data_IF_583539291265
#
_entry.id   IF_583539291265
#
_cell.length_a   1.000
_cell.length_b   1.000
_cell.length_c   1.000
_cell.angle_alpha   90.00
_cell.angle_beta   90.00
_cell.angle_gamma   90.00
#
_symmetry.space_group_name_H-M   'P 1'
#
loop_
_entity.id
_entity.type
_entity.pdbx_description
1 polymer ?
#
# COMPACT_ATOMS: atom_id res chain seq x y z
N UNK A 1 19.80 21.27 15.43
CA UNK A 1 19.06 21.72 14.57
C UNK A 1 19.35 21.32 12.98
N UNK A 2 18.73 20.06 12.48
CA UNK A 2 18.75 19.97 11.19
C UNK A 2 19.38 20.83 10.02
N UNK A 3 20.15 20.86 9.21
CA UNK A 3 20.23 21.60 7.96
C UNK A 3 19.14 21.36 7.32
N UNK A 4 18.15 22.47 7.02
CA UNK A 4 16.92 22.19 6.19
C UNK A 4 17.61 22.42 4.64
N UNK A 5 17.84 20.91 4.27
CA UNK A 5 18.25 21.21 2.15
C UNK A 5 17.32 22.21 1.76
N UNK A 6 18.30 22.47 0.82
CA UNK A 6 17.37 23.23 -0.13
C UNK A 6 16.54 22.93 -1.06
N UNK A 7 15.58 23.18 -1.11
CA UNK A 7 14.48 22.60 -2.10
C UNK A 7 14.81 23.11 -3.76
N UNK A 8 15.20 22.05 -4.20
CA UNK A 8 15.31 22.45 -5.51
C UNK A 8 14.10 23.67 -6.18
N UNK A 9 14.54 24.05 -7.72
CA UNK A 9 14.05 24.96 -8.12
C UNK A 9 12.62 24.67 -8.51
N UNK A 10 11.30 25.26 -9.09
CA UNK A 10 10.58 24.98 -9.83
C UNK A 10 10.76 24.29 -11.27
N UNK A 11 10.37 23.72 -12.25
CA UNK A 11 11.02 23.57 -13.75
C UNK A 11 9.26 23.93 -14.42
N UNK A 12 8.27 23.86 -13.51
CA UNK A 12 6.86 24.21 -14.12
C UNK A 12 6.17 24.89 -12.82
N UNK A 13 5.22 25.67 -13.36
CA UNK A 13 4.02 27.10 -12.16
C UNK A 13 3.38 26.01 -13.24
N UNK A 14 2.34 26.29 -12.15
CA UNK A 14 0.94 25.79 -12.43
C UNK A 14 -0.32 25.93 -11.46
N UNK A 15 -1.38 27.06 -12.03
CA UNK A 15 -2.25 27.32 -11.35
C UNK A 15 -3.53 26.68 -11.46
N UNK A 16 -3.97 26.23 -10.21
CA UNK A 16 -5.33 25.47 -9.96
C UNK A 16 -6.54 26.20 -9.51
N UNK A 17 -7.69 26.00 -10.19
CA UNK A 17 -8.75 26.77 -9.77
C UNK A 17 -9.82 25.71 -8.88
N UNK A 18 -10.97 25.76 -8.40
CA UNK A 18 -12.05 25.13 -8.13
C UNK A 18 -13.10 24.67 -9.44
N UNK A 19 -13.48 23.30 -9.10
CA UNK A 19 -14.34 22.74 -10.63
C UNK A 19 -15.47 23.02 -10.29
N UNK A 20 -15.82 23.86 -8.94
CA UNK A 20 -17.28 23.96 -8.51
C UNK A 20 -17.01 25.45 -7.52
N UNK A 21 -17.63 26.38 -8.21
CA UNK A 21 -17.71 27.79 -7.89
C UNK A 21 -19.20 28.12 -6.72
N UNK A 22 -19.84 26.83 -6.23
CA UNK A 22 -20.62 27.01 -5.11
C UNK A 22 -19.99 25.98 -4.49
N UNK A 23 -20.80 26.43 -2.79
CA UNK A 23 -21.15 25.29 -1.69
C UNK A 23 -21.91 23.99 -2.29
N UNK A 24 -21.25 23.40 -1.85
CA UNK A 24 -21.92 22.44 -1.43
C UNK A 24 -23.12 21.73 -0.25
N UNK A 25 -22.97 22.22 0.75
CA UNK A 25 -23.87 22.20 1.79
C UNK A 25 -24.87 23.29 1.40
N UNK A 26 -24.23 24.49 1.52
CA UNK A 26 -26.07 25.85 1.20
C UNK A 26 -26.10 26.35 -0.59
N UNK A 27 -25.27 25.62 -1.48
CA UNK A 27 -25.60 26.16 -2.91
C UNK A 27 -25.01 27.70 -2.80
N UNK A 28 -24.63 28.52 -2.16
CA UNK A 28 -24.33 29.93 -2.25
C UNK A 28 -22.75 29.95 -2.95
N UNK A 29 -22.66 31.01 -3.94
CA UNK A 29 -21.41 30.97 -4.25
C UNK A 29 -19.97 31.10 -3.72
N UNK A 30 -19.05 30.60 -3.69
CA UNK A 30 -18.46 30.48 -2.75
C UNK A 30 -16.73 32.30 -3.41
N UNK A 31 -16.59 32.61 -2.26
CA UNK A 31 -15.55 33.96 -2.83
C UNK A 31 -14.21 33.49 -2.90
N UNK A 32 -13.37 33.95 -3.53
CA UNK A 32 -12.42 33.62 -3.54
C UNK A 32 -11.76 34.70 -2.07
N UNK A 33 -10.62 33.77 -1.31
CA UNK A 33 -10.22 34.07 0.27
C UNK A 33 -8.83 34.23 -0.31
N UNK A 34 -7.55 34.25 -0.63
CA UNK A 34 -6.34 33.83 -0.96
C UNK A 34 -5.69 32.82 -1.98
N UNK A 35 -4.57 33.24 -2.54
CA UNK A 35 -3.84 32.18 -3.15
C UNK A 35 -2.95 31.21 -2.36
N UNK A 36 -2.61 29.82 -2.04
CA UNK A 36 -1.84 28.76 -1.44
C UNK A 36 -1.02 28.53 -2.55
N UNK A 37 0.13 28.31 -2.04
CA UNK A 37 1.74 28.17 -2.82
C UNK A 37 1.98 26.81 -2.14
N UNK A 38 2.13 25.63 -2.94
CA UNK A 38 3.19 24.71 -2.70
C UNK A 38 4.06 23.74 -3.63
N UNK A 39 5.25 23.43 -3.61
CA UNK A 39 6.06 22.40 -4.39
C UNK A 39 5.53 21.42 -4.29
N UNK A 40 5.68 20.72 -5.64
CA UNK A 40 5.34 19.06 -5.73
C UNK A 40 6.52 18.61 -6.55
N UNK A 41 7.13 17.73 -6.00
CA UNK A 41 8.21 16.87 -6.73
C UNK A 41 7.20 15.58 -7.51
N UNK A 42 7.08 15.85 -9.00
CA UNK A 42 7.02 14.53 -9.47
C UNK A 42 8.25 13.81 -10.60
N UNK A 43 7.96 12.52 -10.96
CA UNK A 43 8.59 12.00 -11.99
C UNK A 43 9.06 13.03 -13.41
N UNK A 44 8.20 13.70 -13.59
CA UNK A 44 8.27 14.14 -14.84
C UNK A 44 9.00 16.23 -14.04
N UNK A 45 9.39 16.39 -13.13
CA UNK A 45 10.09 17.69 -12.82
C UNK A 45 9.32 18.05 -11.47
N UNK A 46 9.74 19.37 -11.15
CA UNK A 46 9.26 19.95 -9.55
C UNK A 46 8.43 21.36 -10.22
N UNK A 47 6.78 20.82 -9.76
CA UNK A 47 6.18 22.22 -10.13
C UNK A 47 5.60 22.99 -9.11
N UNK A 48 5.85 24.09 -9.16
CA UNK A 48 5.23 25.57 -8.29
C UNK A 48 3.75 25.89 -8.53
N UNK A 49 3.10 25.33 -7.66
CA UNK A 49 1.56 25.24 -7.72
C UNK A 49 0.93 26.43 -6.95
N UNK A 50 0.37 27.17 -7.79
CA UNK A 50 -0.56 28.37 -6.92
C UNK A 50 -1.75 27.80 -6.86
N UNK A 51 -2.29 27.76 -6.12
CA UNK A 51 -4.06 27.24 -5.42
C UNK A 51 -4.54 28.32 -5.16
N UNK A 52 -5.81 28.57 -5.91
CA UNK A 52 -6.86 29.48 -5.34
C UNK A 52 -7.84 28.84 -4.83
N UNK A 53 -7.96 29.31 -3.29
CA UNK A 53 -8.56 29.08 -2.36
C UNK A 53 -9.78 30.16 -2.08
N UNK A 54 -11.33 29.57 -1.28
CA UNK A 54 -12.26 29.93 -1.82
C UNK A 54 -12.68 29.56 -0.23
N UNK A 55 -13.87 30.20 -0.11
CA UNK A 55 -14.93 30.24 1.12
C UNK A 55 -16.47 30.40 0.88
N UNK A 56 -16.81 29.81 1.91
CA UNK A 56 -18.18 30.38 1.97
C UNK A 56 -18.32 31.26 3.01
N UNK A 57 -19.76 32.20 2.58
CA UNK A 57 -19.97 33.46 3.25
C UNK A 57 -20.97 33.49 3.73
N UNK A 58 -21.72 32.35 3.65
CA UNK A 58 -23.51 32.07 4.17
C UNK A 58 -23.16 31.70 5.53
N UNK A 59 -23.07 33.00 6.58
CA UNK A 59 -23.28 32.70 7.97
C UNK A 59 -24.48 31.75 8.66
N UNK A 60 -25.45 31.02 7.52
CA UNK A 60 -26.21 29.51 8.43
C UNK A 60 -25.76 28.65 7.77
N UNK A 61 -24.55 28.64 7.05
CA UNK A 61 -24.17 27.36 6.64
C UNK A 61 -22.83 26.45 7.49
N UNK A 62 -22.62 25.39 7.51
CA UNK A 62 -21.93 25.20 8.47
C UNK A 62 -20.21 24.91 8.01
N UNK A 63 -20.25 25.52 7.02
CA UNK A 63 -18.82 25.53 5.77
C UNK A 63 -18.20 27.09 6.13
N UNK A 64 -19.07 27.71 6.97
CA UNK A 64 -19.00 29.22 6.98
C UNK A 64 -17.06 29.57 7.40
N UNK A 65 -16.87 30.31 5.98
CA UNK A 65 -15.17 30.79 6.26
C UNK A 65 -14.24 29.61 6.64
N UNK A 66 -14.99 27.77 5.87
CA UNK A 66 -13.84 27.28 5.27
C UNK A 66 -13.27 26.99 4.41
N UNK A 67 -12.07 26.93 4.44
CA UNK A 67 -11.35 27.17 2.98
C UNK A 67 -11.47 25.70 1.75
N UNK A 68 -12.25 26.23 0.46
CA UNK A 68 -12.27 25.26 -0.33
C UNK A 68 -10.59 25.32 -1.08
N UNK A 69 -10.46 24.22 -1.30
CA UNK A 69 -8.98 23.96 -1.98
C UNK A 69 -9.51 23.05 -3.31
N UNK A 70 -8.86 23.51 -4.30
CA UNK A 70 -8.96 23.07 -5.73
C UNK A 70 -8.71 21.37 -5.64
N UNK A 71 -9.70 20.72 -6.30
CA UNK A 71 -10.16 19.05 -6.57
C UNK A 71 -8.68 18.64 -6.94
N UNK A 72 -8.53 19.51 -7.98
CA UNK A 72 -7.12 19.19 -8.89
C UNK A 72 -5.85 18.74 -8.00
N UNK A 73 -5.92 19.69 -6.84
CA UNK A 73 -4.94 19.29 -6.15
C UNK A 73 -4.58 17.67 -5.85
N UNK A 74 -5.60 17.32 -5.54
CA UNK A 74 -5.26 15.76 -4.64
C UNK A 74 -5.21 15.11 -5.36
N UNK A 75 -4.87 15.32 -6.81
CA UNK A 75 -3.90 14.17 -7.71
C UNK A 75 -2.99 14.87 -7.90
N UNK A 76 -2.45 15.64 -7.77
CA UNK A 76 -1.06 16.08 -7.66
C UNK A 76 -0.08 15.33 -6.45
N UNK A 77 -0.51 15.64 -5.25
CA UNK A 77 0.32 14.88 -4.48
C UNK A 77 -0.80 14.94 -2.86
N UNK A 78 -0.67 14.28 -2.20
CA UNK A 78 -1.35 14.33 -0.64
C UNK A 78 -1.29 15.63 0.27
N UNK A 79 -2.40 15.59 1.50
CA UNK A 79 -1.74 16.98 1.88
C UNK A 79 -0.82 17.44 2.90
N UNK A 80 0.16 17.97 2.78
CA UNK A 80 1.21 18.60 3.02
C UNK A 80 2.00 18.14 2.34
N UNK A 81 2.38 16.76 1.64
CA UNK A 81 3.27 15.64 1.02
C UNK A 81 4.17 17.25 -0.23
N UNK A 82 5.01 16.40 0.02
CA UNK A 82 6.40 17.20 -0.64
C UNK A 82 6.52 16.68 -2.24
N UNK A 83 6.04 15.03 -2.31
CA UNK A 83 6.27 14.17 -3.46
C UNK A 83 4.90 13.93 -4.16
N UNK A 84 4.77 13.78 -5.45
CA UNK A 84 3.62 13.55 -6.28
C UNK A 84 3.44 12.10 -5.90
N UNK A 85 1.69 11.83 -6.07
CA UNK A 85 1.21 10.54 -6.26
C UNK A 85 1.97 9.50 -7.38
N UNK A 86 2.70 9.86 -8.15
CA UNK A 86 3.22 9.29 -9.41
C UNK A 86 4.47 8.69 -8.52
N UNK A 87 5.43 9.59 -7.86
CA UNK A 87 6.57 9.02 -7.19
C UNK A 87 6.25 7.83 -6.45
N UNK A 88 5.18 8.10 -5.34
CA UNK A 88 4.52 6.96 -4.66
C UNK A 88 4.50 6.03 -5.02
N UNK A 89 3.68 6.28 -6.24
CA UNK A 89 3.34 4.68 -6.69
C UNK A 89 4.54 3.90 -7.41
N UNK A 90 5.70 4.82 -7.82
CA UNK A 90 6.75 4.25 -8.08
C UNK A 90 7.95 3.30 -7.08
N UNK A 91 7.55 4.08 -5.89
CA UNK A 91 8.61 3.63 -4.85
C UNK A 91 7.41 2.09 -4.28
N UNK A 92 6.30 2.39 -4.40
CA UNK A 92 5.48 0.90 -3.77
C UNK A 92 5.96 -0.34 -5.05
N UNK A 93 5.42 0.36 -6.41
CA UNK A 93 6.35 -0.74 -7.44
C UNK A 93 7.46 -1.14 -7.69
N UNK A 94 8.25 -0.41 -7.28
CA UNK A 94 10.33 -0.99 -6.74
C UNK A 94 9.71 -2.10 -5.76
N UNK A 95 9.17 -1.36 -5.08
CA UNK A 95 9.26 -2.40 -3.66
C UNK A 95 8.47 -3.77 -3.54
N UNK A 96 7.16 -3.49 -3.86
CA UNK A 96 6.35 -4.90 -4.18
C UNK A 96 6.77 -5.66 -5.33
N UNK A 97 6.72 -4.95 -6.28
CA UNK A 97 6.93 -5.78 -8.02
C UNK A 97 8.11 -6.28 -8.22
N UNK A 98 9.07 -5.53 -7.55
CA UNK A 98 10.53 -5.85 -8.19
C UNK A 98 11.31 -5.94 -7.04
N UNK A 99 10.80 -6.39 -5.78
CA UNK A 99 11.30 -6.81 -4.78
C UNK A 99 12.65 -5.78 -4.14
N UNK A 100 12.73 -4.44 -4.51
CA UNK A 100 13.99 -4.10 -3.99
C UNK A 100 14.01 -3.27 -2.89
N UNK A 101 15.17 -3.54 -2.40
CA UNK A 101 15.58 -2.75 -0.91
C UNK A 101 15.41 -1.14 -1.06
N UNK A 102 15.47 -0.79 0.02
CA UNK A 102 15.22 0.79 0.47
C UNK A 102 16.05 1.79 -0.73
N UNK A 103 17.76 1.04 -0.03
CA UNK A 103 18.88 1.43 -1.09
C UNK A 103 19.35 1.45 -2.10
N UNK A 104 18.32 0.20 -3.05
CA UNK A 104 18.19 0.02 -4.46
C UNK A 104 16.87 1.34 -4.86
N UNK A 105 15.79 1.19 -4.38
CA UNK A 105 14.74 2.29 -4.63
C UNK A 105 15.30 3.44 -4.42
N UNK A 106 16.22 4.23 -2.95
CA UNK A 106 17.15 5.19 -2.89
C UNK A 106 17.36 5.60 -4.68
N UNK A 107 18.65 4.55 -4.72
CA UNK A 107 19.45 4.75 -6.14
C UNK A 107 18.87 4.74 -7.45
N UNK A 108 18.07 4.12 -7.55
CA UNK A 108 16.38 4.38 -8.57
C UNK A 108 16.20 5.47 -9.01
N UNK A 109 15.96 6.61 -7.87
CA UNK A 109 14.94 7.59 -7.54
C UNK A 109 16.26 8.66 -7.77
N UNK A 110 17.40 8.61 -7.45
CA UNK A 110 18.69 9.57 -7.47
C UNK A 110 18.96 9.04 -9.06
N UNK A 111 18.78 8.51 -9.55
CA UNK A 111 19.14 7.93 -11.49
C UNK A 111 17.76 8.73 -12.38
N UNK A 112 16.90 8.50 -11.33
CA UNK A 112 15.87 9.63 -12.29
C UNK A 112 15.95 10.88 -11.85
N UNK A 113 17.04 11.52 -11.14
CA UNK A 113 16.92 12.72 -11.07
C UNK A 113 16.12 13.85 -9.72
N UNK A 114 15.71 13.02 -9.11
CA UNK A 114 14.84 12.88 -8.13
C UNK A 114 16.31 13.47 -6.55
N UNK A 115 16.05 14.45 -6.14
CA UNK A 115 16.27 14.57 -4.95
C UNK A 115 16.09 14.15 -2.99
N UNK A 116 16.32 12.92 -3.20
CA UNK A 116 15.32 12.31 -1.56
C UNK A 116 16.60 11.46 -1.22
N UNK A 117 16.26 11.53 0.24
CA UNK A 117 17.13 10.82 0.90
C UNK A 117 16.68 9.39 1.69
N UNK A 118 16.92 8.50 1.49
CA UNK A 118 16.96 6.98 1.93
C UNK A 118 15.65 6.90 3.17
N UNK A 119 15.87 7.70 3.82
CA UNK A 119 14.57 8.17 4.93
C UNK A 119 12.92 8.54 4.40
N UNK A 120 13.60 9.37 3.42
CA UNK A 120 12.02 9.83 2.63
C UNK A 120 11.57 8.65 1.95
N UNK A 121 12.37 8.13 1.37
CA UNK A 121 11.91 6.35 0.61
C UNK A 121 11.04 5.94 1.21
N UNK A 122 11.55 5.53 2.56
CA UNK A 122 10.95 4.83 3.85
C UNK A 122 9.59 5.53 4.00
N UNK A 123 9.45 6.82 4.30
CA UNK A 123 8.26 7.37 4.55
C UNK A 123 7.57 7.34 3.34
N UNK A 124 7.88 7.59 2.00
CA UNK A 124 6.78 7.69 0.66
C UNK A 124 6.26 6.06 0.82
N UNK A 125 6.81 5.11 0.96
CA UNK A 125 6.55 3.62 1.11
C UNK A 125 5.73 3.59 2.12
N UNK A 126 5.32 4.15 3.22
CA UNK A 126 4.69 4.03 4.31
C UNK A 126 3.42 4.61 3.56
N UNK A 127 3.47 5.50 2.75
CA UNK A 127 2.58 6.78 2.35
C UNK A 127 1.59 5.80 1.24
N UNK A 128 2.34 5.03 0.34
CA UNK A 128 1.90 3.63 -0.26
C UNK A 128 0.73 2.71 0.06
N UNK A 129 1.76 2.42 1.79
CA UNK A 129 0.93 1.23 1.87
C UNK A 129 -0.36 2.16 2.50
N UNK A 130 -0.25 2.89 3.12
CA UNK A 130 -2.10 3.62 3.30
C UNK A 130 -2.30 4.03 2.83
N UNK A 131 -2.31 4.68 1.32
CA UNK A 131 -3.10 4.99 0.32
C UNK A 131 -3.62 2.92 0.38
N UNK A 132 -2.71 1.84 0.23
CA UNK A 132 -3.29 0.77 -0.74
C UNK A 132 -4.14 0.50 -0.11
N UNK A 133 -4.07 0.48 2.10
CA UNK A 133 -5.22 0.00 3.01
C UNK A 133 -6.24 1.06 2.20
N UNK A 134 -6.43 2.02 2.21
CA UNK A 134 -7.58 2.61 2.05
C UNK A 134 -8.37 2.43 0.73
N UNK A 135 -7.47 1.81 -0.24
CA UNK A 135 -7.99 1.27 -1.41
C UNK A 135 -8.91 -0.07 -1.12
N UNK A 136 -8.17 -0.64 -1.03
CA UNK A 136 -8.43 -2.14 -0.16
C UNK A 136 -9.64 -1.87 0.88
N UNK A 137 -9.86 -1.16 1.43
CA UNK A 137 -10.90 -0.68 2.29
C UNK A 137 -12.46 -0.71 2.13
N UNK A 138 -12.03 -0.14 0.78
CA UNK A 138 -13.44 0.44 -0.39
C UNK A 138 -14.21 -0.78 -0.62
N UNK A 139 -15.87 -0.63 0.38
CA UNK A 139 -16.60 -1.88 0.11
C UNK A 139 -16.96 -1.61 -1.17
N UNK A 140 -17.14 -0.60 -1.93
CA UNK A 140 -18.22 -0.11 -3.11
C UNK A 140 -17.45 -0.94 -4.17
N UNK A 141 -15.93 -0.92 -4.44
CA UNK A 141 -15.23 -1.12 -5.61
C UNK A 141 -15.28 -2.90 -5.20
N UNK A 142 -15.50 -3.46 -3.99
CA UNK A 142 -15.33 -5.00 -3.50
C UNK A 142 -16.79 -5.03 -3.66
N UNK A 143 -17.77 -4.90 -3.86
CA UNK A 143 -19.15 -4.67 -4.40
C UNK A 143 -19.34 -5.50 -5.75
N UNK A 144 -18.82 -3.71 -6.55
CA UNK A 144 -18.64 -4.13 -8.08
C UNK A 144 -17.99 -5.32 -8.39
N UNK A 145 -16.47 -5.60 -8.13
CA UNK A 145 -16.23 -6.77 -8.20
C UNK A 145 -16.17 -7.70 -8.22
N UNK A 146 -17.10 -8.13 -7.02
CA UNK A 146 -17.56 -9.51 -6.58
C UNK A 146 -18.77 -9.46 -6.80
N UNK A 147 -19.54 -9.13 -7.37
CA UNK A 147 -20.93 -8.57 -7.85
C UNK A 147 -22.00 -10.05 -8.22
N UNK A 148 -20.65 -10.30 -9.19
CA UNK A 148 -21.25 -12.16 -10.11
C UNK A 148 -20.61 -13.08 -9.25
N UNK A 149 -20.23 -13.12 -8.55
CA UNK A 149 -19.29 -14.35 -7.67
C UNK A 149 -20.23 -14.90 -6.77
N UNK A 150 -19.89 -16.08 -6.74
CA UNK A 150 -21.21 -17.13 -5.98
C UNK A 150 -20.81 -17.30 -4.28
N UNK A 151 -19.18 -17.24 -4.46
CA UNK A 151 -18.58 -17.55 -3.27
C UNK A 151 -17.11 -17.19 -3.18
N UNK A 152 -16.26 -17.11 -2.17
CA UNK A 152 -14.84 -16.91 -1.70
C UNK A 152 -14.43 -17.90 -1.30
N UNK A 153 -13.16 -18.04 -2.06
CA UNK A 153 -12.12 -19.09 -1.31
C UNK A 153 -10.70 -18.14 -1.06
N UNK A 154 -10.87 -18.12 0.13
CA UNK A 154 -9.88 -16.71 0.99
C UNK A 154 -8.75 -17.61 0.99
N UNK A 155 -7.35 -16.78 0.20
CA UNK A 155 -5.90 -17.27 0.42
C UNK A 155 -5.52 -16.39 1.41
N UNK A 156 -5.07 -16.98 2.66
CA UNK A 156 -3.78 -16.09 4.10
C UNK A 156 -2.79 -16.13 3.42
N UNK A 157 -2.06 -15.49 3.24
CA UNK A 157 -0.44 -15.35 3.22
C UNK A 157 0.69 -14.12 3.82
N UNK A 158 1.50 -14.44 4.37
CA UNK A 158 2.34 -13.14 4.99
C UNK A 158 3.24 -12.97 4.27
N UNK A 159 3.66 -11.59 3.60
CA UNK A 159 4.33 -11.22 2.92
C UNK A 159 5.68 -10.55 3.76
N UNK A 160 6.84 -10.86 4.14
CA UNK A 160 7.61 -10.62 5.31
C UNK A 160 9.11 -9.56 4.10
N UNK A 161 8.78 -8.14 3.70
CA UNK A 161 9.77 -7.85 2.99
C UNK A 161 11.22 -7.28 3.56
N UNK A 162 11.13 -7.57 4.74
CA UNK A 162 13.13 -7.77 5.27
C UNK A 162 12.81 -8.22 6.81
N UNK A 163 13.84 -9.00 6.99
CA UNK A 163 13.66 -9.62 8.06
C UNK A 163 13.93 -8.67 9.55
N UNK A 164 13.13 -8.52 9.94
CA UNK A 164 12.65 -8.09 11.70
C UNK A 164 11.87 -7.02 11.48
N UNK A 165 10.78 -6.66 10.36
CA UNK A 165 9.72 -5.81 9.76
C UNK A 165 8.52 -6.53 10.13
N UNK A 166 7.67 -5.29 10.51
CA UNK A 166 6.37 -6.21 10.04
C UNK A 166 6.07 -6.90 8.71
N UNK A 167 5.22 -8.04 8.94
CA UNK A 167 4.59 -8.76 7.96
C UNK A 167 3.17 -8.37 7.99
N UNK A 168 3.42 -8.20 6.45
CA UNK A 168 1.79 -7.56 5.51
C UNK A 168 1.56 -8.76 5.29
N UNK A 169 0.15 -9.10 6.37
CA UNK A 169 -0.57 -10.17 6.03
C UNK A 169 -2.07 -9.55 5.10
N UNK A 170 -2.08 -10.42 4.14
CA UNK A 170 -2.98 -10.50 2.91
C UNK A 170 -4.64 -11.49 3.19
N UNK A 171 -5.40 -11.00 3.11
CA UNK A 171 -6.56 -11.74 2.79
C UNK A 171 -6.97 -11.55 1.33
N UNK A 172 -6.87 -12.72 0.23
CA UNK A 172 -7.29 -12.32 -0.83
C UNK A 172 -8.35 -13.19 -1.40
N UNK A 173 -9.17 -13.26 -2.00
CA UNK A 173 -9.99 -14.09 -3.40
C UNK A 173 -9.44 -14.74 -4.34
N UNK A 174 -8.80 -16.22 -3.99
CA UNK A 174 -8.37 -16.89 -5.34
C UNK A 174 -9.23 -16.89 -6.24
N UNK A 175 -10.26 -16.61 -6.40
CA UNK A 175 -11.48 -16.94 -7.38
C UNK A 175 -11.65 -15.36 -8.46
N UNK A 176 -11.44 -14.04 -7.56
CA UNK A 176 -11.32 -13.26 -8.41
C UNK A 176 -10.08 -13.01 -8.32
N UNK A 177 -8.99 -12.62 -7.41
CA UNK A 177 -7.85 -12.22 -7.44
C UNK A 177 -8.15 -11.10 -6.43
N UNK A 178 -9.06 -11.00 -5.97
CA UNK A 178 -9.23 -9.29 -5.16
C UNK A 178 -8.80 -9.95 -3.88
N UNK A 179 -7.92 -8.25 -3.59
CA UNK A 179 -7.41 -8.34 -1.91
C UNK A 179 -8.63 -7.96 -1.13
N UNK A 180 -9.07 -8.08 -0.36
CA UNK A 180 -10.25 -8.23 0.53
C UNK A 180 -9.64 -7.80 1.82
N UNK A 181 -8.55 -7.83 2.47
CA UNK A 181 -7.93 -7.38 3.89
C UNK A 181 -6.32 -7.31 3.51
N UNK A 182 -5.98 -6.51 3.96
CA UNK A 182 -4.33 -6.32 4.11
C UNK A 182 -4.30 -5.87 5.36
N UNK A 183 -2.93 -5.75 6.23
CA UNK A 183 -3.10 -5.71 7.32
C UNK A 183 -1.27 -5.96 7.65
N UNK A 184 -0.56 -4.83 8.49
CA UNK A 184 1.31 -5.22 8.56
C UNK A 184 0.49 -5.64 10.17
N UNK A 185 1.25 -6.30 10.86
CA UNK A 185 1.42 -7.12 11.98
C UNK A 185 2.43 -7.33 12.28
N UNK A 186 3.26 -6.94 13.54
CA UNK A 186 4.51 -7.30 14.22
C UNK A 186 4.64 -8.22 14.69
N UNK A 187 3.68 -9.28 14.77
CA UNK A 187 3.70 -10.61 15.54
C UNK A 187 2.45 -11.73 14.10
N UNK A 188 2.74 -12.77 14.08
CA UNK A 188 1.71 -13.96 13.33
C UNK A 188 1.22 -14.71 14.61
N UNK A 189 0.82 -14.63 15.88
CA UNK A 189 0.46 -15.20 16.76
C UNK A 189 -1.36 -15.47 16.38
N UNK A 190 -2.08 -16.26 16.97
CA UNK A 190 -3.29 -16.91 17.09
C UNK A 190 -4.59 -15.39 16.94
N UNK A 191 -3.65 -15.19 18.37
CA UNK A 191 -4.62 -13.42 18.35
C UNK A 191 -4.47 -12.57 17.48
N UNK A 192 -3.41 -12.36 16.49
CA UNK A 192 -3.35 -11.37 15.91
C UNK A 192 -3.99 -11.78 14.73
N UNK A 193 -3.85 -12.78 14.22
CA UNK A 193 -4.48 -13.21 13.10
C UNK A 193 -5.82 -13.81 13.37
N UNK A 194 -6.78 -13.54 14.49
CA UNK A 194 -8.22 -13.64 14.07
C UNK A 194 -8.95 -12.54 13.81
N UNK A 195 -8.34 -11.30 14.15
CA UNK A 195 -9.31 -10.25 13.62
C UNK A 195 -9.02 -9.90 12.21
N UNK A 196 -8.26 -10.45 11.36
CA UNK A 196 -8.14 -10.31 10.33
C UNK A 196 -9.08 -10.64 9.35
N UNK A 197 -9.20 -12.32 9.94
CA UNK A 197 -10.18 -13.45 9.27
C UNK A 197 -11.27 -13.25 9.69
N UNK A 198 -12.05 -12.45 10.91
CA UNK A 198 -13.21 -11.86 10.98
C UNK A 198 -13.41 -10.74 10.46
N UNK A 199 -12.60 -9.47 10.14
CA UNK A 199 -12.86 -8.82 8.90
C UNK A 199 -13.49 -8.96 7.38
N UNK A 200 -12.46 -10.02 7.20
CA UNK A 200 -12.79 -10.55 5.70
C UNK A 200 -14.35 -11.16 5.91
N UNK A 201 -14.46 -12.06 7.00
CA UNK A 201 -15.59 -12.62 6.87
C UNK A 201 -17.08 -11.64 7.25
N UNK A 202 -16.58 -10.49 7.73
CA UNK A 202 -17.55 -9.34 7.66
C UNK A 202 -17.82 -8.30 6.60
N UNK A 203 -16.72 -8.36 5.57
CA UNK A 203 -16.58 -7.97 4.70
C UNK A 203 -17.72 -9.19 3.38
N UNK A 204 -17.42 -10.18 3.52
CA UNK A 204 -17.77 -10.86 2.82
C UNK A 204 -19.73 -11.43 3.10
N UNK A 205 -20.00 -11.41 4.30
CA UNK A 205 -21.21 -11.19 4.83
C UNK A 205 -22.21 -10.02 4.48
N UNK A 206 -21.31 -8.86 4.59
CA UNK A 206 -22.40 -7.84 3.99
C UNK A 206 -22.25 -7.48 2.61
N UNK A 207 -21.26 -8.59 1.79
CA UNK A 207 -21.70 -8.12 0.38
C UNK A 207 -22.44 -9.59 -0.12
N UNK A 208 -23.07 -10.43 1.38
CA UNK A 208 -23.99 -11.86 0.85
C UNK A 208 -23.33 -12.57 -0.34
N UNK A 209 -21.85 -13.39 0.41
CA UNK A 209 -21.10 -13.94 -0.64
C UNK A 209 -20.36 -14.90 0.90
N UNK A 210 -20.90 -15.77 0.33
CA UNK A 210 -20.82 -17.33 1.63
C UNK A 210 -18.73 -17.34 1.00
N UNK A 211 -18.51 -18.05 1.86
CA UNK A 211 -16.44 -18.54 2.12
C UNK A 211 -16.50 -20.01 2.25
N UNK A 212 -16.26 -19.79 0.99
CA UNK A 212 -15.97 -21.57 1.07
C UNK A 212 -15.05 -22.68 1.47
N UNK A 213 -14.33 -21.77 1.77
CA UNK A 213 -12.75 -22.25 2.23
C UNK A 213 -11.66 -21.05 2.21
N UNK A 214 -10.52 -21.78 3.02
CA UNK A 214 -9.35 -21.14 3.64
C UNK A 214 -8.22 -21.91 2.93
N UNK A 215 -7.33 -21.15 2.28
CA UNK A 215 -5.86 -22.01 2.11
C UNK A 215 -4.98 -20.90 2.30
N UNK A 216 -3.96 -21.76 3.17
CA UNK A 216 -2.86 -21.03 3.79
C UNK A 216 -1.34 -21.63 3.74
N UNK A 217 -0.08 -21.36 4.60
CA UNK A 217 0.67 -22.04 4.14
C UNK A 217 0.90 -23.27 5.22
N UNK A 218 -0.06 -23.26 5.93
CA UNK A 218 -0.53 -24.05 7.70
C UNK A 218 0.14 -24.05 8.73
N UNK A 219 1.12 -23.03 8.79
CA UNK A 219 1.31 -22.89 10.03
C UNK A 219 0.21 -23.03 11.16
N UNK A 220 0.83 -23.41 12.52
CA UNK A 220 -0.03 -23.71 13.60
C UNK A 220 -0.59 -22.57 14.12
N UNK A 221 -0.25 -21.42 13.92
CA UNK A 221 -1.03 -20.23 14.34
C UNK A 221 -2.08 -19.66 13.81
N UNK A 222 -1.89 -20.10 12.29
CA UNK A 222 -2.92 -19.89 11.27
C UNK A 222 -4.04 -20.42 11.04
N UNK A 223 -3.83 -21.78 11.33
CA UNK A 223 -4.34 -23.04 11.37
C UNK A 223 -5.86 -22.71 12.74
N UNK A 224 -4.77 -21.99 14.06
CA UNK A 224 -5.96 -21.76 15.39
C UNK A 224 -7.14 -20.61 14.81
N UNK A 225 -5.95 -19.44 14.28
CA UNK A 225 -7.19 -18.66 13.74
C UNK A 225 -8.13 -19.13 12.80
N UNK A 226 -7.68 -20.01 11.91
CA UNK A 226 -8.81 -20.03 11.06
C UNK A 226 -10.40 -20.72 11.31
N UNK A 227 -9.74 -22.00 12.69
CA UNK A 227 -10.91 -22.78 13.38
C UNK A 227 -11.61 -21.91 14.17
N UNK A 228 -10.73 -20.46 14.85
CA UNK A 228 -11.62 -19.73 15.80
C UNK A 228 -12.40 -18.75 15.08
N UNK A 229 -11.77 -18.03 14.00
CA UNK A 229 -12.79 -17.31 13.53
C UNK A 229 -13.67 -17.47 12.01
N UNK A 230 -13.38 -18.72 11.58
CA UNK A 230 -14.28 -19.37 10.80
C UNK A 230 -14.68 -20.74 10.74
N UNK A 231 -15.49 -20.86 12.32
CA UNK A 231 -15.70 -22.69 12.29
C UNK A 231 -16.90 -22.82 11.71
N UNK A 232 -16.19 -24.58 11.08
CA UNK A 232 -16.86 -25.22 10.46
C UNK A 232 -16.01 -24.79 8.49
N UNK A 233 -15.73 -24.04 8.37
CA UNK A 233 -15.25 -23.66 7.13
C UNK A 233 -13.99 -24.90 6.70
N UNK A 234 -14.14 -24.96 5.65
CA UNK A 234 -13.02 -25.88 5.14
C UNK A 234 -11.36 -24.91 4.79
N UNK A 235 -10.39 -25.84 5.87
CA UNK A 235 -8.76 -25.17 5.68
C UNK A 235 -8.17 -26.05 4.89
N UNK A 236 -7.69 -25.96 4.38
CA UNK A 236 -6.34 -27.05 2.87
C UNK A 236 -5.20 -26.09 3.19
N UNK A 237 -4.51 -26.63 3.28
CA UNK A 237 -3.11 -25.94 3.08
C UNK A 237 -1.85 -25.94 1.44
N UNK A 238 -2.06 -24.80 1.48
CA UNK A 238 -1.28 -24.55 -0.10
C UNK A 238 0.10 -25.65 -0.19
N UNK A 239 -0.69 -25.68 -1.62
CA UNK A 239 0.47 -26.97 -2.11
C UNK A 239 1.75 -26.56 -2.75
N UNK A 240 1.70 -25.01 -2.66
CA UNK A 240 3.01 -24.64 -2.95
C UNK A 240 4.06 -24.18 -1.88
N UNK A 241 3.30 -23.81 -0.84
CA UNK A 241 4.22 -23.87 0.43
C UNK A 241 4.86 -25.33 0.64
N UNK A 242 4.01 -26.85 0.60
CA UNK A 242 3.86 -27.79 0.69
C UNK A 242 5.25 -28.33 0.07
N UNK A 243 5.13 -28.01 -1.23
CA UNK A 243 6.12 -28.80 -2.47
C UNK A 243 7.63 -28.06 -2.16
N UNK A 244 7.46 -26.66 -1.56
CA UNK A 244 8.43 -25.92 -1.75
C UNK A 244 9.56 -26.16 -0.14
N UNK A 245 8.68 -26.38 0.83
CA UNK A 245 8.86 -27.52 2.10
C UNK A 245 9.74 -28.75 1.99
N UNK A 246 9.14 -29.53 1.03
CA UNK A 246 9.15 -30.94 0.83
C UNK A 246 10.83 -30.73 -0.02
N UNK A 247 10.59 -29.82 -0.69
CA UNK A 247 12.04 -29.85 -1.75
C UNK A 247 13.41 -28.78 -1.13
N UNK A 248 12.71 -28.69 0.41
CA UNK A 248 14.07 -27.55 0.88
C UNK A 248 15.11 -28.38 1.10
N UNK A 249 15.38 -29.88 1.92
CA UNK A 249 16.35 -30.89 1.99
C UNK A 249 17.36 -31.17 0.68
N UNK A 250 16.70 -31.12 -0.15
CA UNK A 250 17.50 -31.16 -1.27
C UNK A 250 18.21 -29.97 -2.15
N UNK A 251 17.10 -29.08 -2.01
CA UNK A 251 18.41 -27.63 -2.28
C UNK A 251 19.31 -27.13 -1.34
N UNK A 252 19.23 -27.34 0.17
CA UNK A 252 20.10 -27.17 0.85
C UNK A 252 21.42 -28.35 0.64
N UNK A 253 20.91 -29.60 0.33
CA UNK A 253 22.26 -30.52 0.26
C UNK A 253 23.06 -30.11 -1.11
N UNK A 254 22.03 -29.60 -2.26
CA UNK A 254 23.17 -28.97 -3.73
C UNK A 254 23.92 -27.82 -2.89
N UNK A 255 23.23 -27.13 -2.31
CA UNK A 255 23.76 -25.70 -1.69
C UNK A 255 25.02 -26.08 -0.90
N UNK A 256 24.73 -26.93 -0.01
CA UNK A 256 26.18 -27.88 0.50
C UNK A 256 27.13 -28.10 -0.11
N UNK A 257 26.86 -29.13 -1.35
CA UNK A 257 27.92 -29.93 -2.39
C UNK A 257 28.51 -28.47 -3.05
N UNK A 258 27.62 -27.77 -3.72
CA UNK A 258 28.35 -26.31 -4.40
C UNK A 258 29.47 -25.67 -3.83
N UNK A 259 29.33 -25.31 -2.25
CA UNK A 259 30.24 -24.67 -1.51
C UNK A 259 30.91 -25.48 -1.00
N UNK A 260 31.35 -26.82 -1.03
CA UNK A 260 32.47 -27.58 -0.98
C UNK A 260 33.56 -27.56 -1.76
N UNK A 261 32.82 -27.92 -3.02
CA UNK A 261 32.93 -27.74 -4.38
C UNK A 261 33.83 -26.71 -4.71
N UNK A 262 33.36 -25.00 -4.48
CA UNK A 262 33.78 -24.34 -4.38
C UNK A 262 34.96 -24.23 -3.21
N UNK A 263 35.20 -24.78 -2.42
CA UNK A 263 36.58 -24.81 -1.02
C UNK A 263 37.40 -25.28 -1.98
N UNK A 264 37.46 -26.57 -2.83
CA UNK A 264 38.20 -27.72 -3.55
C UNK A 264 39.10 -27.22 -4.73
N UNK A 265 37.85 -26.10 -5.39
CA UNK A 265 38.47 -25.80 -6.83
C UNK A 265 39.52 -24.26 -6.15
N UNK A 266 39.26 -23.65 -5.18
CA UNK A 266 40.11 -22.15 -4.83
C UNK A 266 41.04 -22.59 -3.90
N UNK A 267 41.11 -24.25 -3.60
CA UNK A 267 42.60 -24.62 -3.04
C UNK A 267 43.52 -24.93 -4.20
N UNK A 268 42.84 -25.50 -5.29
CA UNK A 268 43.88 -25.88 -6.25
C UNK A 268 44.64 -24.49 -7.07
N UNK A 269 44.70 -23.63 -6.57
CA UNK A 269 45.05 -22.51 -7.54
C UNK A 269 46.06 -22.00 -6.85
N UNK A 270 47.40 -22.88 -6.56
CA UNK A 270 48.94 -22.78 -6.18
C UNK A 270 49.71 -23.30 -6.98
#
# INVERSE_FOLDING_TARGET
MARKRARPSATEQRTLDLLQTTCQVCGSRLQMARHGHRKVTTLQGVYALTLKLYRCQNRECPRFQQLCRPEEEGGWALPHGEFGLDVIALVGTLRYQQQRSIPQIHEELVRRGLQVAQRTVTDQLYRYEELLALHLANTQRLEERLKNQKQVMLALDGLQPDVGHEVLWVLRDCCSGEVLVARSLLGATETDLVPLLEEAAKICRKLNIPIAGVISDGQRSIRKAVAHALPGIPHQLCHFHYLREAATPIADADRHAKKELKKHVRGASH
#
